data_IF_561631677309
#
_entry.id   IF_561631677309
#
_cell.length_a   1.000
_cell.length_b   1.000
_cell.length_c   1.000
_cell.angle_alpha   90.00
_cell.angle_beta   90.00
_cell.angle_gamma   90.00
#
_symmetry.space_group_name_H-M   'P 1'
#
loop_
_entity.id
_entity.type
_entity.pdbx_description
1 polymer ?
#
# COMPACT_ATOMS: atom_id res chain seq x y z
N UNK A 1 -11.10 -1.41 -26.90
CA UNK A 1 -11.12 -0.88 -25.75
C UNK A 1 -10.00 -1.55 -24.75
N UNK A 2 -10.73 -3.20 -25.20
CA UNK A 2 -9.61 -4.71 -24.87
C UNK A 2 -8.06 -4.61 -25.17
N UNK A 3 -8.35 -4.50 -26.66
CA UNK A 3 -6.99 -4.74 -27.15
C UNK A 3 -5.60 -3.98 -26.71
N UNK A 4 -6.26 -2.57 -25.88
CA UNK A 4 -5.13 -1.45 -25.28
C UNK A 4 -5.23 -1.51 -24.15
N UNK A 5 -5.97 -2.41 -23.17
CA UNK A 5 -6.19 -2.78 -21.80
C UNK A 5 -6.40 -1.18 -20.94
N UNK A 6 -7.55 -0.47 -22.31
CA UNK A 6 -7.92 0.47 -21.21
C UNK A 6 -9.29 0.41 -21.11
N UNK A 7 -9.95 -0.88 -21.29
CA UNK A 7 -11.41 -1.30 -20.77
C UNK A 7 -11.91 -1.32 -19.25
N UNK A 8 -10.59 -1.92 -18.33
CA UNK A 8 -10.76 -1.63 -17.05
C UNK A 8 -10.56 -0.65 -16.55
N UNK A 9 -9.74 0.49 -16.39
CA UNK A 9 -10.22 1.73 -15.91
C UNK A 9 -11.13 2.61 -17.20
N UNK A 10 -11.56 2.24 -17.92
CA UNK A 10 -12.83 3.10 -18.60
C UNK A 10 -14.14 2.10 -17.25
N UNK A 11 -14.08 1.12 -17.13
CA UNK A 11 -15.02 0.41 -16.43
C UNK A 11 -15.10 0.71 -14.90
N UNK A 12 -14.35 1.24 -14.41
CA UNK A 12 -13.63 1.69 -13.12
C UNK A 12 -13.82 3.22 -13.18
N UNK A 13 -13.65 4.01 -13.75
CA UNK A 13 -14.81 5.58 -13.93
C UNK A 13 -16.08 5.37 -14.43
N UNK A 14 -16.69 4.61 -15.02
CA UNK A 14 -17.84 4.69 -15.07
C UNK A 14 -18.71 4.00 -13.91
N UNK A 15 -18.35 2.90 -13.06
CA UNK A 15 -17.96 2.42 -11.60
C UNK A 15 -18.04 3.55 -10.34
N UNK A 16 -16.83 4.52 -10.54
CA UNK A 16 -17.39 5.54 -9.55
C UNK A 16 -17.81 6.48 -9.97
N UNK A 17 -17.99 7.25 -10.83
CA UNK A 17 -19.35 8.58 -11.34
C UNK A 17 -20.49 7.74 -10.81
N UNK A 18 -20.79 6.38 -11.16
CA UNK A 18 -22.39 6.38 -10.71
C UNK A 18 -22.59 5.95 -9.44
N UNK A 19 -21.45 5.15 -8.70
CA UNK A 19 -21.73 5.08 -6.94
C UNK A 19 -21.47 6.61 -6.46
N UNK A 20 -20.94 7.05 -6.96
CA UNK A 20 -20.68 8.74 -5.98
C UNK A 20 -21.41 10.13 -7.06
N UNK A 21 -22.49 9.38 -7.99
CA UNK A 21 -23.34 10.60 -8.27
C UNK A 21 -24.29 11.34 -7.42
N UNK A 22 -24.91 10.62 -6.13
CA UNK A 22 -25.78 11.18 -5.29
C UNK A 22 -25.35 11.48 -4.04
N UNK A 23 -23.69 11.52 -4.22
CA UNK A 23 -22.43 11.89 -3.25
C UNK A 23 -22.57 13.57 -3.45
N UNK A 24 -23.03 14.67 -2.11
CA UNK A 24 -22.84 16.08 -2.56
C UNK A 24 -22.12 16.11 -1.36
N UNK A 25 -21.26 16.71 -1.71
CA UNK A 25 -20.19 17.23 -0.42
C UNK A 25 -20.62 18.89 -0.41
N UNK A 26 -20.55 19.29 1.02
CA UNK A 26 -20.86 20.34 1.25
C UNK A 26 -20.25 21.34 1.07
N UNK A 27 -19.97 22.86 0.83
CA UNK A 27 -18.91 23.76 0.82
C UNK A 27 -17.45 23.75 1.70
N UNK A 28 -17.82 23.93 2.72
CA UNK A 28 -16.92 23.83 3.77
C UNK A 28 -15.62 22.33 3.29
N UNK A 29 -16.62 21.32 3.26
CA UNK A 29 -15.38 20.12 3.00
C UNK A 29 -14.94 20.38 1.27
N UNK A 30 -15.46 20.85 0.44
CA UNK A 30 -14.98 21.42 -0.67
C UNK A 30 -13.37 22.27 -0.25
N UNK A 31 -14.04 23.06 0.62
CA UNK A 31 -13.06 24.24 0.63
C UNK A 31 -11.72 23.35 1.77
N UNK A 32 -11.97 22.87 2.15
CA UNK A 32 -11.10 22.04 2.71
C UNK A 32 -9.86 20.58 2.23
N UNK A 33 -10.68 20.14 1.36
CA UNK A 33 -10.10 19.33 0.26
C UNK A 33 -9.19 20.34 -0.88
N UNK A 34 -9.92 21.41 -1.10
CA UNK A 34 -9.13 22.47 -2.08
C UNK A 34 -7.82 22.51 -1.23
N UNK A 35 -8.07 23.00 -0.05
CA UNK A 35 -6.51 23.85 0.89
C UNK A 35 -5.74 22.40 1.09
N UNK A 36 -6.10 21.34 1.10
CA UNK A 36 -5.02 19.73 1.12
C UNK A 36 -4.76 19.69 -0.16
N UNK A 37 -5.39 19.96 -1.23
CA UNK A 37 -4.80 19.84 -2.48
C UNK A 37 -3.58 20.66 -2.20
N UNK A 38 -3.75 21.97 -2.68
CA UNK A 38 -2.68 23.37 -2.70
C UNK A 38 -1.32 22.79 -1.66
N UNK A 39 -1.77 22.08 -0.34
CA UNK A 39 -0.86 21.53 0.52
C UNK A 39 0.05 20.65 0.25
N UNK A 40 -0.77 19.28 -0.70
CA UNK A 40 -0.14 18.22 -1.29
C UNK A 40 1.06 18.45 -1.91
N UNK A 41 0.49 19.44 -3.44
CA UNK A 41 1.15 20.02 -4.40
C UNK A 41 2.18 20.99 -4.35
N UNK A 42 2.35 21.10 -2.94
CA UNK A 42 3.44 22.40 -2.34
C UNK A 42 3.09 23.92 -3.10
N UNK A 43 1.34 23.76 -3.55
CA UNK A 43 1.56 25.15 -3.99
C UNK A 43 0.77 26.11 -3.44
N UNK A 44 1.79 27.45 -3.74
CA UNK A 44 1.47 28.39 -2.69
C UNK A 44 1.19 29.54 -3.35
N UNK A 45 0.13 30.17 -3.52
CA UNK A 45 -0.26 31.54 -4.16
C UNK A 45 -1.08 31.54 -5.33
N UNK A 46 -1.68 32.36 -5.94
CA UNK A 46 -2.40 32.26 -7.43
C UNK A 46 -1.07 32.17 -8.66
N UNK A 47 -0.12 32.26 -8.65
CA UNK A 47 0.84 32.35 -9.44
C UNK A 47 1.30 30.83 -9.81
N UNK A 48 1.25 30.16 -8.42
CA UNK A 48 2.40 29.10 -8.22
C UNK A 48 0.65 28.17 -8.90
N UNK A 49 -0.21 28.44 -8.61
CA UNK A 49 -1.51 27.46 -9.34
C UNK A 49 -1.83 27.74 -10.09
N UNK A 50 -2.05 29.01 -10.68
CA UNK A 50 -1.52 29.12 -12.36
C UNK A 50 -0.82 28.50 -13.37
N UNK A 51 0.92 28.44 -12.95
CA UNK A 51 1.99 27.69 -13.64
C UNK A 51 1.26 26.07 -13.01
N UNK A 52 0.80 25.50 -12.32
CA UNK A 52 0.42 24.30 -11.63
C UNK A 52 -0.54 23.80 -12.82
N UNK A 53 -1.42 24.88 -13.05
CA UNK A 53 -2.93 24.50 -14.05
C UNK A 53 -1.96 24.83 -15.37
N UNK A 54 -1.01 25.36 -16.08
CA UNK A 54 -0.54 25.26 -17.12
C UNK A 54 0.19 23.77 -17.26
N UNK A 55 0.81 23.92 -16.68
CA UNK A 55 1.97 22.18 -17.14
C UNK A 55 0.80 20.86 -16.62
N UNK A 56 -0.15 20.86 -16.33
CA UNK A 56 -1.00 20.28 -16.47
C UNK A 56 -1.98 20.01 -17.52
N UNK A 57 -2.14 21.05 -18.42
CA UNK A 57 -2.89 21.71 -19.21
C UNK A 57 -4.56 21.40 -18.86
N UNK A 58 -4.87 22.44 -17.91
CA UNK A 58 -5.72 22.48 -16.70
C UNK A 58 -6.44 23.82 -16.85
N UNK A 59 -7.56 24.29 -16.73
CA UNK A 59 -8.47 25.28 -16.61
C UNK A 59 -8.91 25.10 -14.56
N UNK A 60 -9.28 26.31 -14.39
CA UNK A 60 -9.88 26.62 -13.19
C UNK A 60 -11.03 25.50 -13.16
N UNK A 61 -11.85 25.77 -14.21
CA UNK A 61 -13.72 24.88 -14.04
C UNK A 61 -12.66 23.23 -14.10
N UNK A 62 -12.06 22.49 -14.52
CA UNK A 62 -11.47 21.21 -14.79
C UNK A 62 -10.95 20.67 -13.59
N UNK A 63 -10.42 21.96 -12.86
CA UNK A 63 -9.99 21.42 -11.51
C UNK A 63 -10.84 21.10 -10.67
N UNK A 64 -11.74 22.14 -10.52
CA UNK A 64 -12.89 22.11 -9.62
C UNK A 64 -13.48 20.85 -10.16
N UNK A 65 -14.24 20.82 -11.05
CA UNK A 65 -15.04 19.40 -11.41
C UNK A 65 -13.59 18.25 -10.85
N UNK A 66 -12.30 18.31 -10.78
CA UNK A 66 -11.75 17.15 -10.70
C UNK A 66 -11.54 16.66 -9.70
N UNK A 67 -11.34 17.94 -8.67
CA UNK A 67 -11.55 18.07 -6.88
C UNK A 67 -12.48 17.23 -6.43
N UNK A 68 -14.19 17.88 -6.62
CA UNK A 68 -15.32 17.36 -7.11
C UNK A 68 -15.40 16.06 -6.58
N UNK A 69 -15.01 15.14 -7.98
CA UNK A 69 -15.07 14.03 -8.27
C UNK A 69 -14.50 13.07 -6.89
N UNK A 70 -13.48 13.35 -6.99
CA UNK A 70 -12.18 12.77 -6.13
C UNK A 70 -12.90 13.00 -4.92
N UNK A 71 -13.38 14.21 -4.39
CA UNK A 71 -13.97 14.43 -2.99
C UNK A 71 -15.33 13.47 -2.62
N UNK A 72 -15.81 13.18 -3.65
CA UNK A 72 -17.22 12.35 -3.73
C UNK A 72 -16.39 10.93 -3.62
N UNK A 73 -15.62 10.38 -4.59
CA UNK A 73 -15.32 9.11 -4.15
C UNK A 73 -14.16 9.31 -2.81
N UNK A 74 -13.56 10.05 -1.91
CA UNK A 74 -13.13 10.18 -0.69
C UNK A 74 -14.63 9.84 0.41
N UNK A 75 -15.70 10.41 0.07
CA UNK A 75 -17.12 10.70 1.19
C UNK A 75 -17.39 9.05 0.28
N UNK A 76 -17.68 8.39 -0.20
CA UNK A 76 -17.69 7.22 -0.54
C UNK A 76 -17.07 6.08 0.15
N UNK A 77 -15.91 6.36 0.02
CA UNK A 77 -14.86 5.44 1.01
C UNK A 77 -15.16 5.21 2.73
N UNK A 78 -15.53 6.85 2.88
CA UNK A 78 -15.43 7.21 4.39
C UNK A 78 -16.75 6.31 4.78
N UNK A 79 -17.81 6.59 3.82
CA UNK A 79 -18.85 6.05 4.42
C UNK A 79 -19.39 4.40 4.37
N UNK A 80 -18.60 3.83 3.02
CA UNK A 80 -18.32 2.22 3.33
C UNK A 80 -17.82 1.27 3.93
N UNK A 81 -16.41 2.11 4.60
CA UNK A 81 -15.61 1.45 5.03
C UNK A 81 -15.02 1.92 6.35
N UNK A 82 -15.60 2.92 6.92
CA UNK A 82 -15.44 3.37 7.77
C UNK A 82 -15.05 2.80 9.53
N UNK A 83 -16.44 1.93 9.51
CA UNK A 83 -17.15 1.08 10.84
C UNK A 83 -16.36 -0.14 10.73
N UNK A 84 -15.56 -0.49 9.50
CA UNK A 84 -14.52 -2.02 9.16
C UNK A 84 -13.42 -1.82 8.84
N UNK A 85 -12.75 -0.49 9.02
CA UNK A 85 -11.21 0.27 9.74
C UNK A 85 -10.91 -0.82 10.55
N UNK A 86 -10.85 -0.72 11.58
CA UNK A 86 -10.42 -1.65 12.72
C UNK A 86 -10.40 -2.71 13.19
N UNK A 87 -11.53 -3.37 12.41
CA UNK A 87 -11.07 -4.96 12.27
C UNK A 87 -9.89 -5.14 11.08
N UNK A 88 -10.09 -4.31 9.90
CA UNK A 88 -8.93 -4.89 8.88
C UNK A 88 -7.52 -4.75 9.58
N UNK A 89 -7.52 -3.30 10.09
CA UNK A 89 -6.19 -3.16 10.98
C UNK A 89 -5.78 -4.22 11.91
N UNK A 90 -6.40 -4.82 12.58
CA UNK A 90 -6.17 -5.99 13.85
C UNK A 90 -6.04 -7.38 12.40
N UNK A 91 -6.80 -7.63 12.11
CA UNK A 91 -6.17 -8.25 10.52
C UNK A 91 -5.22 -7.97 10.43
N UNK A 92 -4.40 -7.09 9.53
CA UNK A 92 -3.43 -6.76 8.98
C UNK A 92 -2.57 -6.46 9.87
N UNK A 93 -2.74 -6.47 11.14
CA UNK A 93 -1.44 -5.63 11.93
C UNK A 93 0.38 -6.18 11.97
N UNK A 94 -0.06 -7.84 11.76
CA UNK A 94 1.60 -8.35 11.83
C UNK A 94 1.61 -8.20 10.58
N UNK A 95 0.95 -7.81 9.56
CA UNK A 95 1.82 -7.47 8.13
C UNK A 95 2.44 -6.06 8.19
N UNK A 96 1.43 -5.10 8.82
CA UNK A 96 1.80 -3.56 9.08
C UNK A 96 3.06 -3.24 10.02
N UNK A 97 3.22 -4.00 10.98
CA UNK A 97 4.36 -4.29 11.91
C UNK A 97 5.55 -4.03 10.92
N UNK A 98 6.35 -3.04 11.62
CA UNK A 98 7.81 -2.91 11.10
C UNK A 98 8.80 -2.93 11.49
N UNK A 99 9.90 -3.42 11.43
CA UNK A 99 10.99 -4.35 11.90
C UNK A 99 12.27 -3.16 11.16
N UNK A 100 13.39 -3.06 11.95
CA UNK A 100 14.84 -2.83 11.56
C UNK A 100 15.59 -4.02 11.97
N UNK A 101 16.38 -4.33 11.05
CA UNK A 101 17.50 -5.16 11.13
C UNK A 101 19.01 -4.95 10.22
N UNK A 102 19.85 -5.70 11.10
CA UNK A 102 20.85 -5.44 10.05
C UNK A 102 21.26 -7.10 9.30
N UNK A 103 21.95 -6.66 7.88
CA UNK A 103 22.00 -7.68 7.14
C UNK A 103 23.43 -7.30 6.52
N UNK A 104 24.12 -8.66 6.65
CA UNK A 104 25.77 -9.03 5.99
C UNK A 104 24.86 -10.21 5.06
N UNK A 105 25.62 -9.90 4.03
CA UNK A 105 25.75 -10.68 2.96
C UNK A 105 26.97 -10.70 1.39
N UNK A 106 27.13 -12.44 1.66
CA UNK A 106 28.54 -12.79 1.44
C UNK A 106 28.05 -13.86 0.17
N UNK A 107 28.85 -14.40 -0.89
CA UNK A 107 28.54 -15.15 -1.62
C UNK A 107 29.20 -16.30 -1.30
N UNK A 108 29.97 -16.26 -0.59
CA UNK A 108 30.73 -17.84 -0.04
C UNK A 108 30.14 -18.04 1.58
N UNK A 109 29.87 -19.70 1.71
CA UNK A 109 29.23 -19.90 2.96
C UNK A 109 30.22 -19.93 4.01
N UNK A 110 31.55 -20.49 3.29
CA UNK A 110 32.72 -20.97 4.47
C UNK A 110 33.15 -18.77 5.03
N UNK A 111 32.99 -18.24 4.24
CA UNK A 111 32.89 -16.60 4.55
C UNK A 111 32.10 -16.33 5.60
N UNK A 112 30.80 -16.55 4.91
CA UNK A 112 29.77 -16.37 5.78
C UNK A 112 29.87 -16.71 7.63
N UNK A 113 30.11 -18.28 7.32
CA UNK A 113 30.72 -18.44 8.87
C UNK A 113 31.46 -17.97 9.52
N UNK A 114 32.72 -18.01 9.21
CA UNK A 114 33.99 -16.80 9.29
C UNK A 114 33.44 -15.74 10.22
N UNK A 115 33.01 -14.77 9.48
CA UNK A 115 32.57 -13.09 9.66
C UNK A 115 31.07 -13.60 10.83
N UNK A 116 29.89 -14.85 10.95
CA UNK A 116 29.45 -14.76 11.63
C UNK A 116 29.90 -14.97 12.89
N UNK A 117 30.97 -15.51 13.04
CA UNK A 117 32.01 -16.07 14.44
C UNK A 117 32.48 -14.89 15.16
N UNK A 118 33.24 -13.89 14.10
CA UNK A 118 33.59 -12.65 14.38
C UNK A 118 33.21 -11.58 15.11
N UNK A 119 31.50 -11.79 14.74
CA UNK A 119 30.15 -11.01 15.43
C UNK A 119 30.00 -11.76 16.74
N UNK A 120 29.68 -12.46 17.09
CA UNK A 120 29.67 -13.71 17.94
C UNK A 120 30.61 -13.40 19.33
N UNK A 121 31.80 -13.64 18.90
CA UNK A 121 32.54 -13.44 19.32
C UNK A 121 33.07 -11.61 20.37
N UNK A 122 32.82 -11.09 18.85
CA UNK A 122 32.98 -9.75 18.77
C UNK A 122 34.50 -8.60 19.33
N UNK A 123 34.84 -9.88 17.63
CA UNK A 123 36.10 -9.75 17.54
C UNK A 123 36.40 -8.21 16.52
N UNK A 124 34.68 -8.32 15.85
CA UNK A 124 34.88 -7.21 14.80
C UNK A 124 33.33 -6.84 15.24
N UNK A 125 32.89 -5.54 15.11
CA UNK A 125 31.46 -4.83 14.74
C UNK A 125 30.67 -5.26 13.45
N UNK A 126 29.38 -5.30 13.56
CA UNK A 126 28.24 -5.98 12.16
C UNK A 126 29.02 -5.03 11.03
N UNK A 127 28.88 -3.39 11.89
CA UNK A 127 29.08 -2.54 10.38
C UNK A 127 30.43 -2.50 9.64
N UNK A 128 31.77 -3.06 10.41
CA UNK A 128 32.38 -2.77 9.88
C UNK A 128 33.07 -3.75 8.94
N UNK A 129 32.35 -5.20 9.38
CA UNK A 129 32.27 -6.43 8.37
C UNK A 129 31.62 -6.22 7.58
N UNK A 130 30.74 -5.53 7.42
CA UNK A 130 29.71 -5.26 6.32
C UNK A 130 30.24 -4.26 5.39
N UNK A 131 30.97 -3.27 5.72
CA UNK A 131 31.30 -1.87 4.90
C UNK A 131 32.36 -2.98 4.21
N UNK A 132 33.19 -4.05 4.86
CA UNK A 132 34.60 -4.44 4.48
C UNK A 132 33.79 -6.04 3.26
N UNK A 133 32.89 -6.51 3.58
CA UNK A 133 32.85 -7.78 2.90
C UNK A 133 31.41 -8.19 2.28
N UNK A 134 30.30 -6.87 2.51
CA UNK A 134 28.72 -7.28 2.17
C UNK A 134 28.80 -6.81 0.38
N UNK A 135 28.20 -7.63 0.44
CA UNK A 135 28.22 -7.40 -1.36
C UNK A 135 26.58 -6.59 -2.05
N UNK A 136 25.99 -6.40 -1.45
CA UNK A 136 24.80 -5.39 -1.17
C UNK A 136 24.34 -4.02 -1.03
N UNK A 137 23.59 -3.45 -1.47
CA UNK A 137 23.44 -1.89 -1.19
C UNK A 137 23.42 -1.78 0.37
N UNK A 138 23.24 -2.39 0.94
CA UNK A 138 23.05 -2.59 2.52
C UNK A 138 24.62 -2.10 3.07
N UNK A 139 25.78 -2.09 2.40
CA UNK A 139 26.77 -1.81 2.94
C UNK A 139 26.91 -0.08 3.03
N UNK A 140 25.72 0.64 2.21
CA UNK A 140 26.00 2.26 2.07
C UNK A 140 25.36 2.85 3.49
N UNK A 141 24.69 1.84 4.52
CA UNK A 141 23.83 2.20 5.73
C UNK A 141 24.58 0.92 6.36
N UNK A 142 25.64 0.80 6.70
CA UNK A 142 26.61 -0.13 8.05
C UNK A 142 25.47 -1.41 7.65
N UNK A 143 25.09 -1.79 7.27
CA UNK A 143 24.12 -2.89 7.34
C UNK A 143 23.00 -2.80 7.35
N UNK A 144 22.17 -1.43 8.36
CA UNK A 144 21.08 -1.45 8.66
C UNK A 144 20.02 -1.21 7.63
N UNK A 145 18.77 -2.07 7.55
CA UNK A 145 17.39 -2.16 6.72
C UNK A 145 16.54 -2.14 7.58
N UNK A 146 15.62 -0.85 7.22
CA UNK A 146 14.29 -0.98 7.71
C UNK A 146 14.15 1.12 8.18
N UNK A 147 13.13 1.12 8.61
CA UNK A 147 12.10 0.28 9.36
C UNK A 147 11.09 -0.14 7.79
N UNK A 148 10.95 -1.55 7.75
CA UNK A 148 10.06 -1.90 6.58
C UNK A 148 9.13 -3.29 7.23
N UNK A 149 7.81 -2.78 6.09
CA UNK A 149 6.98 -3.78 7.35
C UNK A 149 7.06 -4.94 6.93
N UNK A 150 6.83 -6.06 7.81
CA UNK A 150 7.03 -7.41 7.67
C UNK A 150 6.30 -7.86 6.55
N UNK A 151 4.77 -7.47 5.80
CA UNK A 151 4.78 -7.92 4.83
C UNK A 151 5.06 -7.98 3.49
N UNK A 152 6.27 -7.03 4.01
CA UNK A 152 7.30 -6.79 2.48
C UNK A 152 7.89 -7.73 2.14
N UNK A 153 8.75 -8.50 3.72
CA UNK A 153 10.09 -9.18 3.46
C UNK A 153 9.47 -10.60 3.16
N UNK A 154 10.40 -11.07 2.72
CA UNK A 154 10.48 -12.32 2.78
C UNK A 154 9.69 -13.22 3.69
N UNK A 155 9.18 -14.15 3.16
CA UNK A 155 8.42 -15.02 4.21
C UNK A 155 9.29 -15.19 5.56
N UNK A 156 10.99 -16.26 4.99
CA UNK A 156 11.80 -17.17 5.76
C UNK A 156 12.52 -16.35 6.38
N UNK A 157 12.71 -14.85 6.38
CA UNK A 157 13.12 -13.57 6.80
C UNK A 157 12.39 -12.96 7.94
N UNK A 158 10.72 -12.65 7.49
CA UNK A 158 9.56 -12.29 8.39
C UNK A 158 9.79 -13.37 9.40
N UNK A 159 9.84 -14.18 9.25
CA UNK A 159 9.57 -15.24 10.32
C UNK A 159 10.53 -15.61 11.27
N UNK A 160 11.92 -15.26 10.88
CA UNK A 160 13.15 -15.42 12.08
C UNK A 160 12.94 -14.11 12.72
N UNK A 161 12.82 -12.79 11.94
CA UNK A 161 12.83 -11.56 12.56
C UNK A 161 11.66 -11.28 13.88
N UNK A 162 10.21 -12.30 13.61
CA UNK A 162 9.31 -11.69 14.33
C UNK A 162 9.33 -12.49 15.36
N UNK A 163 10.04 -13.71 15.69
CA UNK A 163 10.43 -14.57 16.76
C UNK A 163 11.73 -13.76 17.35
N UNK A 164 12.32 -13.18 16.66
CA UNK A 164 13.73 -12.23 17.21
C UNK A 164 13.52 -11.36 18.32
N UNK A 165 14.67 -11.51 19.56
CA UNK A 165 14.74 -10.61 20.46
C UNK A 165 15.66 -9.38 20.08
N UNK A 166 15.37 -8.17 20.38
CA UNK A 166 16.66 -7.02 20.35
C UNK A 166 17.87 -7.51 20.37
N UNK A 167 19.20 -7.28 19.24
CA UNK A 167 20.18 -7.68 19.37
C UNK A 167 20.38 -9.24 18.99
N UNK A 168 19.29 -9.91 19.17
CA UNK A 168 20.06 -11.58 18.26
C UNK A 168 20.35 -11.68 17.01
N UNK A 169 21.16 -12.08 17.19
CA UNK A 169 21.62 -12.52 15.96
C UNK A 169 21.63 -13.82 15.26
N UNK A 170 21.63 -14.00 14.09
CA UNK A 170 21.13 -14.80 13.52
C UNK A 170 22.54 -16.04 12.52
N UNK A 171 22.56 -17.34 12.58
CA UNK A 171 23.91 -17.88 12.02
C UNK A 171 23.50 -17.78 10.41
N UNK A 172 24.74 -17.92 9.52
CA UNK A 172 24.60 -17.76 8.29
C UNK A 172 23.24 -18.51 7.87
N UNK A 173 22.72 -17.77 6.49
CA UNK A 173 21.35 -19.18 5.78
C UNK A 173 21.32 -18.49 4.79
N UNK A 174 21.27 -19.33 3.60
CA UNK A 174 21.39 -19.48 2.35
C UNK A 174 19.81 -18.41 1.77
N UNK A 175 19.77 -17.40 1.28
CA UNK A 175 19.16 -16.56 1.08
C UNK A 175 19.43 -16.48 -0.68
N UNK A 176 18.41 -16.90 -1.41
CA UNK A 176 18.50 -17.19 -3.15
C UNK A 176 20.22 -17.58 -3.18
N UNK A 177 20.89 -16.50 -3.93
CA UNK A 177 22.14 -16.93 -4.47
C UNK A 177 23.46 -16.43 -3.64
N UNK A 178 22.98 -15.97 -1.82
CA UNK A 178 23.71 -15.30 -1.18
C UNK A 178 23.68 -15.97 0.18
N UNK A 179 24.33 -15.70 0.98
CA UNK A 179 24.41 -16.10 2.45
C UNK A 179 24.30 -14.90 3.46
N UNK A 180 23.30 -15.06 3.72
CA UNK A 180 22.90 -13.97 5.05
C UNK A 180 23.62 -14.16 6.43
N UNK A 181 24.10 -13.23 7.28
CA UNK A 181 24.04 -12.70 8.41
C UNK A 181 23.58 -11.66 8.67
N UNK A 182 21.92 -12.03 9.96
CA UNK A 182 20.94 -10.65 10.49
C UNK A 182 21.16 -10.56 11.61
N UNK A 183 21.12 -9.48 12.27
CA UNK A 183 20.86 -9.52 13.47
C UNK A 183 19.33 -8.35 13.49
N UNK A 184 18.44 -8.48 14.38
CA UNK A 184 17.20 -7.83 14.81
C UNK A 184 17.64 -6.59 15.90
N UNK A 185 17.32 -5.75 15.23
CA UNK A 185 17.31 -4.42 15.82
C UNK A 185 16.50 -3.90 16.80
N UNK A 186 15.31 -3.62 16.40
CA UNK A 186 13.74 -2.78 16.32
C UNK A 186 12.60 -3.42 15.99
N UNK A 187 11.78 -3.92 16.59
CA UNK A 187 10.56 -3.68 16.50
C UNK A 187 9.61 -2.40 16.39
N UNK A 188 8.37 -2.11 15.49
CA UNK A 188 7.83 -1.14 15.56
C UNK A 188 6.74 -1.33 15.35
N UNK A 189 5.72 -1.47 16.34
CA UNK A 189 4.30 -1.62 15.86
C UNK A 189 3.23 -0.58 15.61
N UNK A 190 3.01 -1.04 14.80
CA UNK A 190 1.78 0.13 13.91
C UNK A 190 0.59 0.82 14.32
N UNK A 191 0.50 1.50 14.42
CA UNK A 191 -0.36 2.26 15.10
C UNK A 191 -1.94 2.83 14.25
N UNK A 192 -3.49 2.40 14.59
CA UNK A 192 -4.09 3.32 13.82
C UNK A 192 -4.45 4.63 13.77
N UNK A 193 -3.64 5.47 13.51
CA UNK A 193 -3.42 6.66 13.43
C UNK A 193 -4.15 7.15 12.09
N UNK A 194 -4.51 8.48 12.08
CA UNK A 194 -5.30 9.01 11.24
C UNK A 194 -4.71 8.93 9.50
N UNK A 195 -3.57 8.80 9.21
CA UNK A 195 -2.70 7.97 8.29
C UNK A 195 -3.09 6.83 7.77
N UNK A 196 -2.76 6.00 9.33
CA UNK A 196 -2.55 4.17 9.06
C UNK A 196 -4.69 4.10 8.51
N UNK A 197 -5.88 4.55 9.04
CA UNK A 197 -6.78 4.93 8.98
C UNK A 197 -7.43 4.84 7.60
N UNK A 198 -6.39 6.15 7.02
CA UNK A 198 -7.08 6.66 5.52
C UNK A 198 -5.63 5.35 4.55
N UNK A 199 -4.93 4.62 4.95
CA UNK A 199 -4.40 3.83 4.06
C UNK A 199 -5.31 2.43 4.01
N UNK A 200 -5.74 2.36 5.10
CA UNK A 200 -6.71 1.13 5.25
C UNK A 200 -8.28 0.89 4.36
N UNK A 201 -8.57 2.52 4.43
CA UNK A 201 -9.76 2.78 3.75
C UNK A 201 -9.63 2.66 2.25
N UNK A 202 -7.97 3.04 2.03
CA UNK A 202 -8.06 3.02 0.65
C UNK A 202 -7.40 1.52 -0.08
N UNK A 203 -7.05 0.62 0.97
CA UNK A 203 -6.97 -0.78 0.64
C UNK A 203 -7.99 -1.42 0.06
N UNK A 204 -8.92 -1.01 1.20
CA UNK A 204 -10.13 -1.85 1.54
C UNK A 204 -10.80 -1.32 -0.03
N UNK A 205 -11.05 -0.11 -0.62
CA UNK A 205 -11.31 0.58 -1.84
C UNK A 205 -11.21 -0.37 -2.73
N UNK A 206 -9.75 -0.45 -2.79
CA UNK A 206 -8.94 -0.66 -3.90
C UNK A 206 -9.50 -2.48 -3.97
N UNK A 207 -9.03 -3.20 -3.62
CA UNK A 207 -9.78 -4.51 -3.13
C UNK A 207 -11.32 -4.80 -3.94
N UNK A 208 -12.19 -3.91 -3.30
CA UNK A 208 -13.39 -3.94 -3.13
C UNK A 208 -13.78 -3.44 -4.84
N UNK A 209 -13.04 -2.52 -5.49
CA UNK A 209 -13.75 -1.52 -7.19
C UNK A 209 -12.49 -2.45 -7.47
N UNK A 210 -11.72 -3.19 -7.96
CA UNK A 210 -11.00 -4.18 -8.39
C UNK A 210 -11.82 -5.32 -8.60
N UNK A 211 -12.79 -5.63 -7.53
CA UNK A 211 -13.48 -7.10 -7.98
C UNK A 211 -14.36 -6.66 -8.60
N UNK A 212 -14.91 -5.43 -8.47
CA UNK A 212 -16.46 -5.18 -9.29
C UNK A 212 -15.94 -4.61 -10.63
N UNK A 213 -14.94 -4.17 -11.00
CA UNK A 213 -14.58 -3.82 -12.30
C UNK A 213 -14.09 -5.55 -12.86
N UNK A 214 -13.22 -5.93 -12.12
CA UNK A 214 -13.33 -7.63 -12.79
C UNK A 214 -14.63 -8.66 -13.11
N UNK A 215 -15.75 -8.27 -12.09
CA UNK A 215 -16.79 -9.21 -12.60
C UNK A 215 -17.79 -8.49 -13.56
N UNK A 216 -17.63 -7.03 -13.69
CA UNK A 216 -17.72 -6.49 -15.32
C UNK A 216 -17.24 -7.17 -16.60
N UNK A 217 -15.65 -7.20 -16.74
CA UNK A 217 -15.31 -7.52 -17.45
C UNK A 217 -15.03 -8.79 -17.94
N UNK A 218 -15.48 -9.90 -16.74
CA UNK A 218 -16.32 -11.25 -17.14
C UNK A 218 -17.20 -11.26 -17.51
N UNK A 219 -18.70 -10.33 -17.38
CA UNK A 219 -19.91 -10.13 -18.05
C UNK A 219 -19.55 -10.08 -19.42
N UNK A 220 -18.69 -8.47 -20.05
CA UNK A 220 -18.24 -8.29 -20.89
C UNK A 220 -17.89 -9.43 -22.06
N UNK A 221 -17.00 -9.89 -21.18
CA UNK A 221 -16.02 -11.63 -21.84
C UNK A 221 -16.60 -12.47 -22.58
N UNK A 222 -17.58 -12.74 -21.61
CA UNK A 222 -18.12 -14.35 -21.35
C UNK A 222 -19.62 -13.68 -21.17
N UNK A 223 -20.45 -13.25 -21.87
CA UNK A 223 -21.84 -13.27 -21.49
C UNK A 223 -22.94 -14.36 -21.51
N UNK A 224 -22.49 -15.76 -21.51
CA UNK A 224 -23.44 -16.68 -21.71
C UNK A 224 -23.28 -16.96 -20.26
N UNK A 225 -22.04 -17.07 -19.68
CA UNK A 225 -21.98 -17.98 -18.03
C UNK A 225 -22.44 -16.79 -16.98
N UNK A 226 -22.91 -15.87 -17.11
CA UNK A 226 -23.54 -14.62 -16.14
C UNK A 226 -24.41 -15.24 -15.82
N UNK A 227 -24.83 -16.17 -16.08
CA UNK A 227 -26.61 -16.76 -15.72
C UNK A 227 -26.23 -18.05 -14.04
N UNK A 228 -25.07 -18.00 -13.94
CA UNK A 228 -24.63 -18.68 -12.67
C UNK A 228 -23.73 -18.44 -11.55
N UNK A 229 -23.98 -16.93 -11.75
CA UNK A 229 -22.65 -16.57 -10.40
C UNK A 229 -22.89 -15.13 -10.04
N UNK A 230 -24.63 -15.18 -9.73
CA UNK A 230 -25.18 -14.30 -9.21
C UNK A 230 -24.36 -14.58 -7.46
N UNK A 231 -23.79 -13.77 -6.75
CA UNK A 231 -23.54 -13.76 -5.72
C UNK A 231 -24.22 -14.02 -4.39
N UNK A 232 -22.93 -15.05 -3.48
CA UNK A 232 -23.31 -15.85 -2.72
C UNK A 232 -23.78 -14.56 -1.77
N UNK A 233 -24.85 -15.50 -0.59
CA UNK A 233 -26.23 -14.69 0.36
C UNK A 233 -25.24 -14.02 1.17
N UNK A 234 -24.28 -13.56 1.31
CA UNK A 234 -23.52 -12.85 2.89
C UNK A 234 -23.16 -11.63 2.05
N UNK A 235 -23.54 -11.18 1.07
CA UNK A 235 -23.35 -9.46 0.73
C UNK A 235 -24.77 -8.79 0.86
N UNK A 236 -26.55 -9.51 0.49
CA UNK A 236 -27.20 -8.90 0.67
C UNK A 236 -27.57 -7.89 1.47
N UNK A 237 -26.81 -7.35 2.46
CA UNK A 237 -26.52 -6.55 3.63
C UNK A 237 -26.23 -5.05 3.52
N UNK A 238 -25.50 -5.22 2.34
CA UNK A 238 -25.08 -3.79 2.27
C UNK A 238 -25.04 -3.26 1.09
N UNK A 239 -25.64 -3.06 0.34
CA UNK A 239 -26.46 -2.23 -0.56
C UNK A 239 -28.01 -1.85 -0.33
N UNK A 240 -28.18 -0.48 -0.40
CA UNK A 240 -29.60 -0.38 -0.78
C UNK A 240 -30.05 -0.59 -1.99
N UNK A 241 -31.09 -0.84 -2.50
CA UNK A 241 -31.87 -1.16 -3.68
C UNK A 241 -31.94 -0.51 -4.11
N UNK A 242 -30.70 -0.50 -5.85
CA UNK A 242 -30.72 0.32 -6.49
C UNK A 242 -31.86 -0.35 -7.36
N UNK A 243 -33.10 0.34 -8.00
CA UNK A 243 -33.94 -0.13 -8.53
C UNK A 243 -33.20 0.21 -10.03
N UNK A 244 -33.38 -0.93 -10.52
CA UNK A 244 -33.00 -1.15 -12.09
C UNK A 244 -33.63 -0.27 -12.96
N UNK A 245 -33.01 0.69 -13.91
CA UNK A 245 -33.74 1.82 -14.51
C UNK A 245 -33.75 1.16 -16.06
N UNK A 246 -33.68 -0.38 -16.26
CA UNK A 246 -33.57 -0.98 -17.68
C UNK A 246 -35.01 -1.83 -17.53
N UNK A 247 -35.99 -1.24 -17.37
CA UNK A 247 -37.25 -1.68 -17.66
C UNK A 247 -38.06 -0.77 -18.72
#
# INVERSE_FOLDING_TARGET
LDRYNILPDFLRRLLETKLTHDIKPNKEEQINFFRKFLLDNKIQGKEALNQWLNDNGLDDKRLDTMLFERLQVEKFKSNMFEDKIENKFLESKESLDRVMYSVLRVKDKNQADELYIQIEEKEATFAELVSNYSTGSEKNFNGIIGPVEYGRLDQNLSERLRISKKGQLWPPFEFKENWLIIRHEKNLPSKLDDAMKQRIRNIMYEEWINSKVLGLLDQIRYPKNSKNKMFTDNEKNVIPEINNPLE
#
